data_IF_542712335003
#
_entry.id   IF_542712335003
#
_cell.length_a   1.000
_cell.length_b   1.000
_cell.length_c   1.000
_cell.angle_alpha   90.00
_cell.angle_beta   90.00
_cell.angle_gamma   90.00
#
_symmetry.space_group_name_H-M   'P 1'
#
loop_
_entity.id
_entity.type
_entity.pdbx_description
1 polymer ?
#
# COMPACT_ATOMS: atom_id res chain seq x y z
N UNK A 1 1.18 2.51 1.87
CA UNK A 1 2.45 3.32 1.15
C UNK A 1 3.29 3.24 1.59
N UNK A 2 2.98 3.79 3.41
CA UNK A 2 3.71 4.05 4.32
C UNK A 2 4.64 3.03 4.62
N UNK A 3 3.89 1.58 4.95
CA UNK A 3 4.79 0.42 4.91
C UNK A 3 6.00 -0.25 4.31
N UNK A 4 5.34 0.15 2.82
CA UNK A 4 6.31 -0.17 1.93
C UNK A 4 7.23 0.55 1.84
N UNK A 5 7.65 1.83 1.88
CA UNK A 5 8.49 2.61 2.14
C UNK A 5 9.43 2.65 3.49
N UNK A 6 9.16 2.72 4.47
CA UNK A 6 9.27 1.54 5.82
C UNK A 6 10.69 1.05 5.31
N UNK A 7 9.63 -0.22 4.67
CA UNK A 7 10.34 -1.80 4.90
C UNK A 7 11.70 -1.29 3.61
N UNK A 8 11.37 -0.27 2.44
CA UNK A 8 12.76 0.35 2.08
C UNK A 8 13.90 0.56 2.69
N UNK A 9 13.40 1.37 3.08
CA UNK A 9 14.42 2.15 4.35
C UNK A 9 14.91 1.75 5.29
N UNK A 10 14.51 0.56 5.40
CA UNK A 10 14.61 -0.70 6.82
C UNK A 10 14.52 -0.72 8.08
N UNK A 11 13.46 0.14 7.97
CA UNK A 11 12.49 0.40 9.49
C UNK A 11 12.07 -0.75 9.97
N UNK A 12 12.34 -0.82 10.95
CA UNK A 12 11.48 -2.12 12.05
C UNK A 12 10.11 -1.69 12.66
N UNK A 13 9.01 -2.68 12.52
CA UNK A 13 8.03 -2.71 13.18
C UNK A 13 7.34 -1.33 14.13
N UNK A 14 8.33 -2.04 15.11
CA UNK A 14 8.26 -0.92 16.81
C UNK A 14 8.57 0.31 16.37
N UNK A 15 9.44 1.10 15.24
CA UNK A 15 9.62 2.49 14.71
C UNK A 15 8.30 3.10 14.56
N UNK A 16 7.75 2.92 15.02
CA UNK A 16 5.81 3.90 14.99
C UNK A 16 5.88 5.20 15.19
N UNK A 17 7.01 5.99 15.85
CA UNK A 17 7.21 7.19 15.62
C UNK A 17 7.66 7.32 14.07
N UNK A 18 8.52 6.58 13.65
CA UNK A 18 9.61 7.13 12.20
C UNK A 18 7.96 6.74 11.09
N UNK A 19 7.18 5.93 11.05
CA UNK A 19 6.39 5.30 10.67
C UNK A 19 5.10 6.72 10.40
N UNK A 20 4.82 6.96 12.02
CA UNK A 20 3.91 8.53 12.26
C UNK A 20 4.15 9.34 11.15
N UNK A 21 5.56 9.70 11.48
CA UNK A 21 6.00 10.94 10.84
C UNK A 21 6.17 11.00 9.43
N UNK A 22 6.29 9.90 8.76
CA UNK A 22 6.32 9.77 7.18
C UNK A 22 4.78 10.04 6.51
N UNK A 23 4.26 9.19 7.55
CA UNK A 23 2.49 8.88 6.85
C UNK A 23 2.03 10.65 7.07
N UNK A 24 2.44 11.08 7.64
CA UNK A 24 1.74 12.56 8.19
C UNK A 24 2.38 13.54 7.24
N UNK A 25 3.81 12.99 6.50
CA UNK A 25 4.03 13.96 5.68
C UNK A 25 3.80 13.54 3.95
N UNK A 26 3.45 12.56 4.45
CA UNK A 26 2.90 11.47 2.84
C UNK A 26 1.52 12.36 2.39
N UNK A 27 1.74 12.97 0.77
CA UNK A 27 0.70 13.19 0.08
C UNK A 27 1.52 12.92 -1.28
N UNK A 28 0.34 11.82 -2.12
CA UNK A 28 0.15 11.31 -3.07
C UNK A 28 -1.24 10.82 -3.97
N UNK A 29 -1.04 11.20 -5.43
CA UNK A 29 -2.07 10.76 -6.04
C UNK A 29 -1.63 9.24 -6.81
N UNK A 30 -3.03 8.84 -7.10
CA UNK A 30 -2.58 7.12 -7.75
C UNK A 30 -3.66 6.85 -9.10
N UNK A 31 -3.15 6.49 -10.25
CA UNK A 31 -3.46 6.25 -11.18
C UNK A 31 -4.14 5.27 -10.91
N UNK A 32 -4.77 3.94 -11.60
CA UNK A 32 -5.06 2.82 -12.05
C UNK A 32 -5.08 3.32 -13.75
N UNK A 33 -4.24 1.76 -14.31
CA UNK A 33 -3.82 2.71 -15.72
C UNK A 33 -4.38 0.76 -16.09
N UNK A 34 -5.53 0.75 -16.63
CA UNK A 34 -6.26 -0.46 -17.09
C UNK A 34 -5.97 -1.22 -18.55
N UNK A 35 -5.73 -1.86 -19.16
CA UNK A 35 -5.75 -2.71 -19.99
C UNK A 35 -6.70 -2.49 -21.16
N UNK A 36 -6.60 -1.98 -22.15
CA UNK A 36 -7.73 -1.45 -23.59
C UNK A 36 -8.93 -2.43 -23.03
N UNK A 37 -10.03 -1.74 -23.33
CA UNK A 37 -11.14 -2.14 -22.85
C UNK A 37 -11.61 -2.49 -21.77
N UNK A 38 -10.77 -2.59 -20.85
CA UNK A 38 -11.25 -2.91 -19.33
C UNK A 38 -11.90 -1.37 -18.67
N UNK A 39 -13.01 -1.51 -18.01
CA UNK A 39 -13.48 -0.55 -17.50
C UNK A 39 -13.40 -0.70 -15.71
N UNK A 40 -13.08 -1.85 -15.20
CA UNK A 40 -12.93 -2.20 -13.85
C UNK A 40 -11.68 -3.15 -13.45
N UNK A 41 -10.91 -3.32 -12.65
CA UNK A 41 -10.02 -4.38 -11.94
C UNK A 41 -10.74 -5.47 -12.28
N UNK A 42 -9.40 -6.49 -12.66
CA UNK A 42 -9.87 -7.99 -12.36
C UNK A 42 -9.67 -8.12 -11.10
N UNK A 43 -10.68 -8.79 -10.52
CA UNK A 43 -10.22 -9.45 -8.87
C UNK A 43 -9.85 -11.02 -9.08
N UNK A 44 -8.94 -11.53 -8.53
CA UNK A 44 -9.08 -13.25 -8.36
C UNK A 44 -8.95 -13.06 -6.53
N UNK A 45 -10.01 -14.28 -6.40
CA UNK A 45 -10.05 -14.57 -5.14
C UNK A 45 -9.02 -15.92 -4.61
N UNK A 46 -8.02 -16.05 -4.06
CA UNK A 46 -7.31 -16.81 -3.85
C UNK A 46 -7.76 -17.90 -2.06
N UNK A 47 -7.67 -18.64 -2.58
CA UNK A 47 -8.70 -20.20 -1.53
C UNK A 47 -6.75 -20.75 -0.51
N UNK A 48 -6.81 -19.97 0.36
CA UNK A 48 -5.13 -19.90 0.86
C UNK A 48 -5.69 -20.81 2.21
N UNK A 49 -5.20 -22.31 2.14
CA UNK A 49 -5.19 -23.34 2.80
C UNK A 49 -4.01 -23.52 3.68
N UNK A 50 -3.82 -23.51 4.78
CA UNK A 50 -2.87 -23.94 5.96
C UNK A 50 -3.34 -25.04 6.99
N UNK A 51 -2.69 -26.11 6.69
CA UNK A 51 -3.15 -27.28 7.77
C UNK A 51 -2.21 -26.94 9.03
N UNK A 52 -2.44 -26.81 9.64
CA UNK A 52 -1.49 -26.77 11.20
C UNK A 52 -1.59 -28.58 11.40
N UNK A 53 -1.01 -29.15 11.95
CA UNK A 53 -0.75 -30.53 12.89
C UNK A 53 -0.13 -29.88 14.76
N UNK A 54 -0.58 -30.91 15.16
CA UNK A 54 -0.93 -30.50 16.79
C UNK A 54 0.67 -30.48 17.33
N UNK A 55 2.01 -30.67 16.49
CA UNK A 55 3.04 -30.14 17.11
C UNK A 55 3.41 -28.91 16.42
N UNK A 56 2.80 -28.34 15.60
CA UNK A 56 2.75 -26.73 15.32
C UNK A 56 3.01 -25.85 16.09
N UNK A 57 3.76 -24.98 15.98
CA UNK A 57 4.28 -23.88 17.60
C UNK A 57 4.03 -22.68 16.30
N UNK A 58 3.50 -21.63 16.57
CA UNK A 58 3.31 -20.66 16.01
C UNK A 58 4.21 -19.54 16.26
N UNK A 59 4.84 -19.09 15.54
CA UNK A 59 5.45 -17.78 15.87
C UNK A 59 5.03 -16.52 16.36
N UNK A 60 4.50 -15.62 17.24
CA UNK A 60 4.05 -14.64 17.20
C UNK A 60 5.04 -13.72 16.85
N UNK A 61 4.16 -12.59 17.00
CA UNK A 61 4.98 -11.32 16.79
C UNK A 61 5.70 -10.37 17.52
N UNK A 62 5.55 -11.08 19.31
CA UNK A 62 6.64 -11.00 20.40
C UNK A 62 7.17 -12.07 20.73
N UNK A 63 7.77 -13.02 19.85
CA UNK A 63 8.94 -13.79 19.79
C UNK A 63 8.46 -15.01 20.83
N UNK A 64 7.33 -15.03 21.30
CA UNK A 64 6.98 -16.01 22.14
C UNK A 64 6.09 -17.12 21.74
N UNK A 65 6.60 -18.57 21.29
CA UNK A 65 5.59 -19.35 20.86
C UNK A 65 4.27 -19.36 21.25
N UNK A 66 3.28 -19.63 20.08
CA UNK A 66 1.78 -20.06 20.72
C UNK A 66 1.54 -21.27 20.89
N UNK A 67 1.16 -21.79 21.41
CA UNK A 67 0.82 -23.45 21.49
C UNK A 67 -1.24 -23.17 21.58
N UNK A 68 -1.30 -24.08 20.47
CA UNK A 68 -2.87 -24.35 20.19
C UNK A 68 -3.46 -25.35 21.20
N UNK A 69 -4.33 -24.56 22.01
CA UNK A 69 -5.42 -26.38 23.01
C UNK A 69 -6.09 -26.74 22.85
N UNK A 70 -6.77 -27.76 22.31
CA UNK A 70 -7.84 -28.90 21.47
C UNK A 70 -7.51 -29.75 21.30
N UNK A 71 -8.89 -30.56 21.13
CA UNK A 71 -9.05 -32.25 20.92
C UNK A 71 -8.51 -32.87 19.57
N UNK A 72 -8.49 -33.57 19.26
CA UNK A 72 -7.45 -34.29 18.07
C UNK A 72 -8.46 -33.69 17.04
N UNK A 73 -9.69 -33.87 16.82
CA UNK A 73 -10.83 -33.13 16.13
C UNK A 73 -10.47 -31.86 15.26
N UNK A 74 -9.80 -31.00 16.20
CA UNK A 74 -9.49 -29.63 16.04
C UNK A 74 -8.56 -29.35 15.07
N UNK A 75 -7.56 -30.59 14.67
CA UNK A 75 -6.34 -30.45 13.91
C UNK A 75 -6.91 -30.94 12.65
N UNK A 76 -8.33 -31.79 12.26
CA UNK A 76 -7.98 -32.22 11.10
C UNK A 76 -8.45 -31.51 10.07
N UNK A 77 -9.14 -30.20 10.47
CA UNK A 77 -9.65 -29.39 9.31
C UNK A 77 -8.60 -28.22 9.34
N UNK A 78 -8.22 -27.77 8.06
CA UNK A 78 -7.22 -26.47 7.27
C UNK A 78 -7.67 -25.46 8.03
N UNK A 79 -6.80 -24.48 8.59
CA UNK A 79 -7.21 -23.08 8.26
C UNK A 79 -7.29 -22.29 6.86
N UNK A 80 -8.71 -22.01 6.36
CA UNK A 80 -8.94 -21.84 5.44
C UNK A 80 -9.42 -20.05 5.14
N UNK A 81 -8.89 -19.23 4.52
CA UNK A 81 -8.36 -18.19 4.36
C UNK A 81 -9.21 -18.09 2.91
N UNK A 82 -9.98 -16.79 2.62
CA UNK A 82 -9.70 -16.28 1.49
C UNK A 82 -9.25 -14.99 1.37
N UNK A 83 -8.84 -14.92 0.06
CA UNK A 83 -7.87 -13.78 0.01
C UNK A 83 -7.90 -12.80 -1.35
N UNK A 84 -8.65 -11.98 -1.82
CA UNK A 84 -9.12 -11.10 -2.97
C UNK A 84 -7.45 -10.58 -3.20
N UNK A 85 -6.98 -10.54 -4.40
CA UNK A 85 -6.01 -10.02 -5.11
C UNK A 85 -6.60 -9.21 -6.58
N UNK A 86 -5.79 -7.94 -6.56
CA UNK A 86 -5.93 -7.32 -8.30
C UNK A 86 -5.42 -8.03 -9.30
N UNK A 87 -5.55 -8.52 -10.39
CA UNK A 87 -4.90 -9.17 -11.32
C UNK A 87 -4.79 -7.94 -12.13
N UNK A 88 -3.31 -8.14 -13.09
CA UNK A 88 -3.27 -7.43 -14.27
C UNK A 88 -3.40 -6.15 -13.96
N UNK A 89 -3.03 -5.48 -12.50
CA UNK A 89 -3.32 -4.43 -11.92
C UNK A 89 -2.23 -3.28 -11.90
N UNK A 90 -2.06 -2.31 -13.34
CA UNK A 90 -0.90 -1.25 -12.97
C UNK A 90 -1.37 -0.01 -12.27
N UNK A 91 -0.89 0.64 -11.32
CA UNK A 91 -1.04 1.78 -10.26
C UNK A 91 0.45 2.66 -10.73
N UNK A 92 -0.27 3.43 -11.31
CA UNK A 92 1.36 4.73 -10.97
C UNK A 92 0.79 6.19 -10.43
N UNK A 93 1.77 5.89 -9.11
CA UNK A 93 1.76 6.37 -8.00
C UNK A 93 2.31 7.92 -7.96
N UNK A 94 2.01 9.20 -8.22
CA UNK A 94 2.81 10.46 -7.80
C UNK A 94 2.76 10.53 -5.98
N UNK A 95 3.96 10.83 -5.60
CA UNK A 95 3.61 11.60 -4.20
C UNK A 95 4.86 12.34 -3.69
N UNK A 96 5.17 13.30 -3.12
CA UNK A 96 5.67 13.90 -2.26
C UNK A 96 5.61 14.30 -0.50
N UNK A 97 6.78 14.30 -0.22
CA UNK A 97 6.60 14.77 1.13
C UNK A 97 6.49 16.30 1.22
N UNK A 98 5.67 16.23 2.18
CA UNK A 98 5.34 17.61 2.78
C UNK A 98 6.45 18.03 4.03
N UNK A 99 6.84 19.27 4.25
CA UNK A 99 7.59 20.00 5.44
C UNK A 99 9.06 19.55 4.64
N UNK A 100 9.50 19.82 5.82
CA UNK A 100 10.88 19.72 6.00
C UNK A 100 11.44 18.39 7.14
N UNK A 101 12.86 17.73 6.88
CA UNK A 101 13.18 16.49 8.02
C UNK A 101 13.40 15.36 6.87
N UNK A 102 13.65 14.72 7.37
CA UNK A 102 14.27 13.08 7.29
C UNK A 102 13.43 11.75 7.35
N UNK A 103 12.74 11.06 5.88
CA UNK A 103 13.50 11.04 4.78
C UNK A 103 13.47 12.16 4.11
N UNK A 104 14.07 12.84 3.04
CA UNK A 104 13.53 13.32 1.70
C UNK A 104 12.54 12.41 0.82
N UNK A 105 12.40 13.26 -0.29
CA UNK A 105 11.48 11.97 -1.45
C UNK A 105 13.01 11.69 -1.71
N UNK A 106 14.18 12.16 -2.05
CA UNK A 106 15.00 11.58 -2.78
C UNK A 106 15.80 10.59 -2.13
N UNK A 107 15.42 10.38 -0.76
CA UNK A 107 16.45 9.80 0.17
C UNK A 107 14.95 8.16 -0.06
N UNK A 108 13.97 8.67 -0.14
CA UNK A 108 12.75 7.39 -0.82
C UNK A 108 12.92 6.93 -2.25
N UNK A 109 13.50 8.07 -2.95
CA UNK A 109 13.80 7.30 -4.11
C UNK A 109 15.24 6.51 -4.23
N UNK A 110 15.92 7.07 -3.72
CA UNK A 110 17.38 6.05 -3.59
C UNK A 110 16.81 4.22 -2.70
N UNK A 111 15.91 4.85 -1.98
CA UNK A 111 15.42 3.18 -1.11
C UNK A 111 14.96 2.52 -1.64
N UNK A 112 14.11 2.95 -2.75
CA UNK A 112 12.87 2.27 -3.43
C UNK A 112 13.94 1.40 -4.86
N UNK A 113 15.05 2.06 -5.10
CA UNK A 113 15.78 1.45 -5.91
C UNK A 113 16.88 0.31 -5.10
N UNK A 114 16.92 0.63 -4.27
CA UNK A 114 18.28 -0.56 -3.52
C UNK A 114 17.82 -0.54 -1.95
N UNK A 115 16.39 -1.26 -1.82
CA UNK A 115 15.78 -1.27 -0.55
C UNK A 115 16.40 -2.30 0.62
N UNK A 116 16.47 -1.90 1.60
CA UNK A 116 17.03 -2.55 2.64
C UNK A 116 16.53 -4.17 2.75
N UNK A 117 15.02 -3.97 2.25
CA UNK A 117 14.24 -5.72 2.66
C UNK A 117 13.94 -5.54 1.26
N UNK A 118 13.59 -7.26 0.85
CA UNK A 118 12.67 -7.39 -0.43
C UNK A 118 11.06 -6.76 -0.36
N UNK A 119 10.47 -5.73 -1.59
CA UNK A 119 9.51 -5.18 -1.93
C UNK A 119 8.66 -6.01 -2.06
N UNK A 120 7.29 -5.58 -1.44
CA UNK A 120 6.39 -6.36 -2.43
C UNK A 120 4.91 -5.43 -2.03
N UNK A 121 3.67 -5.48 -2.82
CA UNK A 121 2.82 -4.87 -2.98
C UNK A 121 1.98 -5.41 -2.22
N UNK A 122 1.40 -5.03 -0.86
CA UNK A 122 0.49 -5.17 -0.20
C UNK A 122 0.83 -6.27 0.66
N UNK A 123 0.51 -7.49 -0.29
CA UNK A 123 0.89 -8.57 0.25
C UNK A 123 2.56 -9.46 0.11
N UNK A 124 3.38 -10.10 0.85
CA UNK A 124 4.79 -10.36 0.22
C UNK A 124 4.26 -11.79 -0.97
N UNK A 125 3.32 -11.94 -1.69
CA UNK A 125 3.59 -12.47 -2.74
C UNK A 125 3.25 -11.95 -3.79
N UNK A 126 3.28 -10.92 -3.96
CA UNK A 126 3.03 -9.35 -4.39
C UNK A 126 4.15 -8.58 -5.24
N UNK A 127 4.82 -9.33 -5.59
CA UNK A 127 6.39 -8.99 -5.70
C UNK A 127 6.25 -7.97 -7.20
N UNK A 128 6.46 -6.64 -6.95
CA UNK A 128 7.00 -5.70 -8.26
C UNK A 128 7.26 -6.67 -9.53
N UNK A 129 6.51 -6.30 -10.62
CA UNK A 129 7.61 -6.73 -12.04
C UNK A 129 8.39 -6.23 -12.54
N UNK A 130 8.80 -4.69 -12.43
CA UNK A 130 9.60 -4.15 -12.59
C UNK A 130 10.28 -2.32 -12.17
N UNK A 131 10.75 -1.79 -12.05
CA UNK A 131 11.43 -1.24 -10.60
C UNK A 131 10.41 -0.42 -10.66
N UNK A 132 10.42 -0.13 -9.40
CA UNK A 132 9.38 1.33 -8.51
C UNK A 132 9.13 2.47 -8.75
N UNK A 133 10.38 3.21 -9.09
CA UNK A 133 10.49 4.39 -9.18
C UNK A 133 11.07 4.54 -10.80
N UNK A 134 9.86 5.31 -11.44
CA UNK A 134 9.92 5.20 -12.71
C UNK A 134 10.26 6.32 -13.49
N UNK A 135 10.07 7.71 -13.13
CA UNK A 135 11.10 9.24 -13.17
C UNK A 135 10.31 10.51 -12.37
N UNK A 136 11.01 11.46 -12.55
CA UNK A 136 10.18 12.66 -11.66
C UNK A 136 9.48 13.58 -12.36
N UNK A 137 8.58 14.02 -12.58
CA UNK A 137 7.21 14.89 -12.23
C UNK A 137 7.20 16.00 -11.38
N UNK A 138 7.18 17.69 -12.29
CA UNK A 138 6.68 18.42 -11.59
C UNK A 138 5.02 18.89 -11.79
N UNK A 139 4.23 18.84 -10.74
CA UNK A 139 3.04 19.42 -10.78
C UNK A 139 2.27 20.42 -9.74
N UNK A 140 1.36 21.58 -10.18
CA UNK A 140 1.20 21.92 -8.41
C UNK A 140 1.12 21.53 -7.75
N UNK A 141 0.15 20.58 -8.11
CA UNK A 141 -0.80 19.61 -6.62
C UNK A 141 -0.29 17.62 -7.42
N UNK A 142 -1.24 17.06 -6.70
CA UNK A 142 -0.84 15.53 -7.32
C UNK A 142 -1.67 15.57 -8.12
N UNK A 143 -2.91 16.22 -8.83
CA UNK A 143 -3.81 16.00 -9.99
C UNK A 143 -3.05 16.42 -11.25
N UNK A 144 -2.58 17.66 -11.23
CA UNK A 144 -1.73 17.97 -12.25
C UNK A 144 -0.37 17.37 -12.59
N UNK A 145 0.46 16.65 -11.66
CA UNK A 145 1.57 15.68 -11.37
C UNK A 145 0.89 14.46 -12.37
N UNK A 146 -0.42 14.02 -11.48
CA UNK A 146 -0.83 12.61 -12.66
C UNK A 146 -1.21 12.64 -14.09
N UNK A 147 -1.51 14.00 -14.40
CA UNK A 147 -2.42 14.75 -15.67
C UNK A 147 -1.13 14.57 -16.74
N UNK A 148 0.45 15.03 -16.17
CA UNK A 148 1.76 15.17 -16.55
C UNK A 148 2.21 13.80 -17.20
N UNK A 149 1.85 12.44 -16.52
CA UNK A 149 2.06 11.40 -17.16
C UNK A 149 1.84 10.87 -18.05
N UNK A 150 0.89 12.01 -19.04
CA UNK A 150 0.13 11.19 -20.74
C UNK A 150 -0.38 9.90 -20.52
N UNK A 151 -0.93 9.55 -18.95
CA UNK A 151 -1.58 8.67 -19.11
C UNK A 151 -3.11 8.68 -18.71
N UNK A 152 -3.91 7.75 -19.12
CA UNK A 152 -5.40 7.80 -19.11
C UNK A 152 -6.28 7.04 -18.02
N UNK A 153 -6.99 7.28 -17.39
CA UNK A 153 -7.72 5.98 -16.43
C UNK A 153 -8.32 6.72 -15.33
N UNK A 154 -8.84 6.25 -14.10
CA UNK A 154 -9.28 6.55 -12.96
C UNK A 154 -8.23 6.71 -12.17
N UNK A 155 -8.47 7.94 -11.69
CA UNK A 155 -7.32 8.28 -10.51
C UNK A 155 -8.26 9.10 -8.90
N UNK A 156 -7.63 9.06 -7.58
CA UNK A 156 -7.39 9.40 -6.86
C UNK A 156 -6.31 10.35 -6.72
N UNK A 157 -6.90 11.55 -6.11
CA UNK A 157 -5.77 12.74 -5.41
C UNK A 157 -6.17 13.51 -4.13
N UNK A 158 -5.31 14.17 -2.99
CA UNK A 158 -5.76 14.80 -1.94
C UNK A 158 -6.84 15.82 -2.13
N UNK A 159 -7.41 15.66 -1.71
CA UNK A 159 -8.30 17.53 -1.59
C UNK A 159 -7.98 18.37 -0.78
N UNK A 160 -6.40 18.87 -1.81
CA UNK A 160 -5.66 20.52 -2.04
C UNK A 160 -5.69 20.50 -3.25
N UNK A 161 -5.93 19.83 -4.17
CA UNK A 161 -6.43 20.83 -5.75
C UNK A 161 -8.26 21.13 -5.81
N UNK A 162 -7.88 22.08 -7.09
CA UNK A 162 -9.25 22.22 -7.33
C UNK A 162 -9.78 21.20 -7.84
N UNK A 163 -11.16 20.71 -7.35
CA UNK A 163 -12.17 19.64 -7.72
C UNK A 163 -12.27 19.83 -9.01
N UNK A 164 -11.93 18.09 -9.75
CA UNK A 164 -11.89 18.39 -10.89
C UNK A 164 -13.21 18.06 -11.55
N UNK A 165 -14.26 18.65 -12.57
CA UNK A 165 -15.07 18.54 -13.03
C UNK A 165 -15.81 17.04 -12.72
N UNK A 166 -16.63 16.34 -12.36
CA UNK A 166 -17.13 15.44 -11.98
C UNK A 166 -16.65 14.36 -11.39
N UNK A 167 -15.68 14.50 -10.52
CA UNK A 167 -15.24 14.24 -9.24
C UNK A 167 -15.59 13.86 -7.85
N UNK A 168 -15.77 12.81 -7.48
CA UNK A 168 -16.12 12.02 -6.42
C UNK A 168 -15.14 12.69 -5.22
N UNK A 169 -15.91 13.38 -4.16
CA UNK A 169 -15.29 13.49 -3.25
C UNK A 169 -15.36 12.65 -1.56
N UNK A 170 -14.60 11.85 -1.22
CA UNK A 170 -14.91 10.57 -0.44
C UNK A 170 -14.03 10.41 0.58
N UNK A 171 -14.01 9.79 1.70
CA UNK A 171 -12.80 9.54 3.02
C UNK A 171 -12.47 8.26 2.17
N UNK A 172 -11.10 8.42 2.17
CA UNK A 172 -10.11 7.07 2.05
C UNK A 172 -9.63 6.58 3.66
N UNK A 173 -10.41 5.69 4.01
CA UNK A 173 -9.44 4.75 5.43
C UNK A 173 -8.22 4.04 5.25
N UNK A 174 -7.36 4.86 4.61
CA UNK A 174 -6.02 4.62 4.14
C UNK A 174 -4.79 4.43 5.58
N UNK A 175 -5.03 5.15 6.46
CA UNK A 175 -4.55 5.67 7.84
C UNK A 175 -4.32 4.11 9.14
N UNK A 176 -3.18 4.94 9.18
CA UNK A 176 -2.79 3.76 10.18
C UNK A 176 -2.40 4.36 11.63
N UNK A 177 -2.76 4.04 12.67
CA UNK A 177 -2.26 4.48 13.77
C UNK A 177 -0.75 3.44 14.57
N UNK A 178 0.18 4.14 14.34
CA UNK A 178 1.23 3.52 14.45
C UNK A 178 2.03 2.86 15.20
N UNK A 179 1.32 3.75 16.78
CA UNK A 179 1.48 3.10 17.90
C UNK A 179 0.92 1.55 18.57
N UNK A 180 -0.55 1.80 18.04
CA UNK A 180 -1.16 0.67 18.49
C UNK A 180 -1.12 -0.79 17.25
N UNK A 181 -0.67 -0.40 16.20
CA UNK A 181 -0.53 -1.32 14.67
C UNK A 181 -2.05 -1.77 13.90
N UNK A 182 -2.82 -0.50 14.48
CA UNK A 182 -4.17 -0.63 14.16
C UNK A 182 -4.87 0.36 12.80
N UNK A 183 -5.70 0.40 11.95
CA UNK A 183 -6.44 1.17 11.13
C UNK A 183 -7.18 2.02 11.86
N UNK A 184 -6.73 3.39 11.56
CA UNK A 184 -7.55 4.52 12.73
C UNK A 184 -7.02 5.81 11.82
N UNK A 185 -7.87 6.10 11.03
CA UNK A 185 -8.21 7.05 10.30
C UNK A 185 -8.57 7.23 8.85
N UNK A 186 -8.66 8.13 8.19
CA UNK A 186 -9.08 8.55 6.68
C UNK A 186 -8.52 9.78 6.29
N UNK A 187 -8.30 9.77 4.55
CA UNK A 187 -7.99 11.27 4.37
C UNK A 187 -8.72 11.36 3.25
N UNK A 188 -9.22 12.72 2.90
CA UNK A 188 -10.39 13.44 2.10
C UNK A 188 -9.88 13.01 0.87
N UNK A 189 -9.95 12.49 -0.30
CA UNK A 189 -9.51 12.74 -1.65
C UNK A 189 -11.20 12.61 -2.84
N UNK A 190 -10.14 12.81 -3.73
CA UNK A 190 -11.09 13.26 -4.98
C UNK A 190 -11.09 12.06 -5.90
N UNK A 191 -11.88 11.35 -6.31
CA UNK A 191 -11.77 10.22 -7.22
C UNK A 191 -12.34 10.76 -8.54
N UNK A 192 -11.38 10.63 -9.80
CA UNK A 192 -11.89 10.81 -11.27
C UNK A 192 -11.82 10.15 -11.87
N UNK A 193 -11.68 10.69 -13.46
CA UNK A 193 -10.58 10.62 -14.70
C UNK A 193 -9.81 11.46 -14.71
N UNK A 194 -8.66 10.83 -15.36
CA UNK A 194 -7.79 11.65 -16.08
C UNK A 194 -7.62 11.60 -17.71
N UNK A 195 -7.29 12.41 -18.36
CA UNK A 195 -8.01 12.45 -19.93
C UNK A 195 -6.80 12.45 -20.98
#
# INVERSE_FOLDING_TARGET
>A
LTGLLANALGWRREEGARHQQLQDRLVFGALSVLPEGRVTALIVTDMQNAKLEKSERGWTTFGVREERTGGANTYDSPHRLRRDYLADQETRVVMRLYGDGTPTIEDVSVALDRPVRPLFIGRKSCLPDRRLVVGWVEGTDAHAALGALNLKGRALWPDDAIPADGALRQALPDLRNWASGLHGGSRIVHEGEIT
#
